data_IF_770270080201
#
_entry.id   IF_770270080201
#
_cell.length_a   1.000
_cell.length_b   1.000
_cell.length_c   1.000
_cell.angle_alpha   90.00
_cell.angle_beta   90.00
_cell.angle_gamma   90.00
#
_symmetry.space_group_name_H-M   'P 1'
#
loop_
_entity.id
_entity.type
_entity.pdbx_description
1 polymer ?
#
# COMPACT_ATOMS: atom_id res chain seq x y z
N UNK A 1 0.92 -1.35 14.75
CA UNK A 1 1.81 -2.59 13.90
C UNK A 1 2.60 -1.39 12.68
N UNK A 2 3.35 -1.53 12.91
CA UNK A 2 4.56 -1.39 11.84
C UNK A 2 4.93 -2.27 10.33
N UNK A 3 4.51 -2.32 9.73
CA UNK A 3 5.13 -3.13 8.20
C UNK A 3 5.89 -3.82 8.59
N UNK A 4 6.34 -4.84 8.80
CA UNK A 4 7.80 -5.82 8.41
C UNK A 4 7.69 -6.12 6.79
N UNK A 5 7.02 -5.44 6.04
CA UNK A 5 7.54 -5.77 4.68
C UNK A 5 8.48 -4.54 4.07
N UNK A 6 9.17 -5.68 3.30
CA UNK A 6 10.35 -5.17 2.38
C UNK A 6 11.94 -4.97 2.55
N UNK A 7 12.57 -4.78 3.84
CA UNK A 7 14.04 -5.69 3.63
C UNK A 7 14.20 -6.65 3.08
N UNK A 8 13.28 -7.40 2.30
CA UNK A 8 13.34 -8.77 1.71
C UNK A 8 13.04 -8.50 0.29
N UNK A 9 11.90 -7.87 -0.05
CA UNK A 9 11.56 -7.37 -1.59
C UNK A 9 12.14 -6.35 -2.17
N UNK A 10 12.03 -5.16 -1.13
CA UNK A 10 13.75 -4.17 -1.77
C UNK A 10 14.96 -4.98 -2.17
N UNK A 11 15.83 -5.91 -1.16
CA UNK A 11 16.74 -6.30 -1.47
C UNK A 11 16.87 -7.75 -3.24
N UNK A 12 15.46 -7.92 -3.15
CA UNK A 12 15.21 -9.04 -4.27
C UNK A 12 14.92 -8.30 -5.28
N UNK A 13 14.45 -6.54 -5.16
CA UNK A 13 14.35 -5.76 -6.74
C UNK A 13 15.08 -5.21 -6.65
N UNK A 14 16.36 -5.29 -5.52
CA UNK A 14 17.59 -4.30 -5.81
C UNK A 14 18.59 -5.28 -6.88
N UNK A 15 18.73 -6.37 -6.76
CA UNK A 15 19.68 -7.56 -7.21
C UNK A 15 19.62 -7.43 -8.92
N UNK A 16 20.52 -7.67 -9.52
CA UNK A 16 21.32 -7.21 -11.05
C UNK A 16 20.12 -8.11 -11.60
N UNK A 17 19.59 -9.50 -11.00
CA UNK A 17 18.39 -10.03 -11.84
C UNK A 17 17.83 -10.55 -11.19
N UNK A 18 16.45 -9.89 -10.84
CA UNK A 18 15.55 -10.33 -10.05
C UNK A 18 14.86 -11.53 -10.58
N UNK A 19 14.20 -12.79 -9.96
CA UNK A 19 13.47 -13.50 -10.37
C UNK A 19 12.19 -13.13 -10.44
N UNK A 20 11.08 -12.51 -11.55
CA UNK A 20 9.95 -12.19 -11.84
C UNK A 20 9.09 -12.69 -11.16
N UNK A 21 9.04 -14.14 -10.69
CA UNK A 21 8.11 -14.88 -10.33
C UNK A 21 8.10 -14.86 -8.64
N UNK A 22 9.15 -14.37 -7.99
CA UNK A 22 9.50 -14.26 -6.85
C UNK A 22 9.06 -12.76 -6.45
N UNK A 23 9.58 -11.48 -7.47
CA UNK A 23 8.97 -10.46 -7.20
C UNK A 23 7.50 -10.08 -7.14
N UNK A 24 6.43 -10.98 -8.41
CA UNK A 24 5.58 -11.41 -8.58
C UNK A 24 4.93 -11.63 -6.94
N UNK A 25 5.23 -12.93 -6.62
CA UNK A 25 4.39 -12.98 -5.20
C UNK A 25 5.08 -12.52 -3.96
N UNK A 26 5.93 -12.02 -4.11
CA UNK A 26 6.29 -10.67 -2.66
C UNK A 26 5.33 -9.35 -2.64
N UNK A 27 5.29 -8.80 -3.96
CA UNK A 27 4.58 -7.72 -4.23
C UNK A 27 2.86 -8.38 -3.96
N UNK A 28 2.62 -9.23 -4.15
CA UNK A 28 1.34 -10.20 -3.48
C UNK A 28 1.16 -10.23 -1.86
N UNK A 29 2.20 -10.66 -1.42
CA UNK A 29 1.81 -10.80 0.01
C UNK A 29 1.98 -8.90 0.17
N UNK A 30 2.92 -8.48 -0.45
CA UNK A 30 2.86 -7.09 -0.33
C UNK A 30 1.49 -6.17 0.14
N UNK A 31 0.33 -6.63 -1.06
CA UNK A 31 -1.06 -5.86 -1.30
C UNK A 31 -1.91 -6.40 -0.02
N UNK A 32 -1.70 -8.09 0.22
CA UNK A 32 -2.54 -8.60 1.31
C UNK A 32 -2.64 -7.78 2.80
N UNK A 33 -0.89 -7.29 3.21
CA UNK A 33 -0.82 -6.93 4.10
C UNK A 33 -1.05 -5.68 4.65
N UNK A 34 -1.49 -4.91 2.97
CA UNK A 34 -1.69 -3.58 2.89
C UNK A 34 -3.21 -3.33 3.07
N UNK A 35 -4.16 -4.22 2.40
CA UNK A 35 -5.32 -4.43 2.27
C UNK A 35 -5.53 -5.01 4.06
N UNK A 36 -4.99 -5.87 4.91
CA UNK A 36 -5.33 -5.49 6.22
C UNK A 36 -4.69 -4.61 6.89
N UNK A 37 -3.82 -3.88 6.59
CA UNK A 37 -3.69 -2.90 7.33
C UNK A 37 -4.79 -1.23 7.16
N UNK A 38 -5.22 -2.00 5.81
CA UNK A 38 -6.39 -0.63 5.82
C UNK A 38 -7.77 -0.55 6.03
N UNK A 39 -8.14 -2.22 6.52
CA UNK A 39 -9.22 -2.59 7.24
C UNK A 39 -8.53 -2.53 9.17
N UNK A 40 -7.81 -2.45 9.25
CA UNK A 40 -7.43 -2.44 10.98
C UNK A 40 -7.21 -0.71 11.42
N UNK A 41 -6.68 0.06 10.44
CA UNK A 41 -6.23 1.25 10.94
C UNK A 41 -7.52 2.11 12.01
N UNK A 42 -6.66 2.15 12.83
CA UNK A 42 -7.56 2.72 14.59
C UNK A 42 -6.68 4.08 14.67
N UNK A 43 -5.81 4.46 13.93
CA UNK A 43 -4.85 5.23 14.53
C UNK A 43 -4.26 6.77 13.38
N UNK A 44 -4.22 7.46 13.92
CA UNK A 44 -3.35 8.66 12.73
C UNK A 44 -1.94 8.06 12.83
N UNK A 45 -1.51 7.76 13.48
CA UNK A 45 -0.13 6.98 13.29
C UNK A 45 0.21 6.19 12.54
N UNK A 46 -0.61 4.97 12.49
CA UNK A 46 -0.91 4.40 11.39
C UNK A 46 -1.96 4.50 10.30
N UNK A 47 -2.14 5.63 9.69
CA UNK A 47 -2.55 6.23 8.37
C UNK A 47 -1.51 6.76 7.78
N UNK A 48 -0.48 7.57 9.00
CA UNK A 48 0.99 8.43 8.22
C UNK A 48 2.08 6.43 8.06
N UNK A 49 1.78 5.58 8.57
CA UNK A 49 2.37 4.27 8.08
C UNK A 49 2.09 3.90 6.72
N UNK A 50 1.19 3.68 6.63
CA UNK A 50 0.40 3.44 5.62
C UNK A 50 0.54 3.90 4.02
N UNK A 51 0.61 5.79 4.67
CA UNK A 51 0.93 6.77 3.19
C UNK A 51 2.65 6.52 2.88
N UNK A 52 3.87 5.82 3.73
CA UNK A 52 4.96 5.92 3.59
C UNK A 52 5.27 4.01 3.54
N UNK A 53 4.28 3.01 2.96
CA UNK A 53 3.89 2.07 2.30
C UNK A 53 3.51 2.07 1.28
N UNK A 54 2.65 3.53 0.96
CA UNK A 54 2.40 3.17 -0.56
C UNK A 54 3.29 4.19 -1.65
N UNK A 55 4.12 5.01 -0.92
CA UNK A 55 5.24 6.32 -1.34
C UNK A 55 6.34 4.62 -1.86
N UNK A 56 6.79 3.68 -0.95
CA UNK A 56 7.66 2.75 -1.11
C UNK A 56 6.98 1.60 -2.34
N UNK A 57 6.29 1.11 -2.18
CA UNK A 57 5.21 0.61 -3.39
C UNK A 57 5.62 1.37 -4.60
N UNK A 58 5.50 3.08 -4.90
CA UNK A 58 5.37 3.61 -6.05
C UNK A 58 7.12 3.74 -6.44
N UNK A 59 8.00 3.98 -5.31
CA UNK A 59 9.43 3.58 -5.62
C UNK A 59 9.51 2.15 -6.14
N UNK A 60 9.87 1.36 -6.24
CA UNK A 60 9.12 -0.74 -6.21
C UNK A 60 8.94 -0.32 -7.82
N UNK A 61 7.87 0.22 -7.86
CA UNK A 61 7.38 0.46 -9.45
C UNK A 61 8.28 0.83 -10.46
N UNK A 62 8.80 2.28 -10.07
CA UNK A 62 9.56 2.58 -10.54
C UNK A 62 10.95 2.07 -10.87
N UNK A 63 11.57 1.26 -10.18
CA UNK A 63 12.61 0.67 -10.23
C UNK A 63 12.45 -0.70 -11.11
N UNK A 64 11.30 -1.13 -10.86
CA UNK A 64 10.69 -2.64 -11.95
C UNK A 64 10.29 -1.79 -13.75
N UNK A 65 9.98 -0.76 -13.85
CA UNK A 65 9.76 0.31 -15.37
C UNK A 65 11.07 0.17 -15.61
N UNK A 66 12.27 1.15 -14.76
CA UNK A 66 13.20 1.35 -15.89
C UNK A 66 13.95 0.15 -15.97
N UNK A 67 14.45 -1.06 -15.01
CA UNK A 67 15.06 -1.76 -15.23
C UNK A 67 14.50 -3.05 -16.22
N UNK A 68 13.13 -2.56 -16.83
CA UNK A 68 12.26 -3.36 -17.85
C UNK A 68 12.36 -5.16 -17.43
N UNK A 69 12.14 -5.25 -15.56
CA UNK A 69 12.11 -6.42 -15.52
C UNK A 69 11.07 -6.91 -16.19
N UNK A 70 9.82 -6.15 -15.87
CA UNK A 70 8.19 -6.48 -16.27
C UNK A 70 7.88 -5.68 -17.60
N UNK A 71 6.84 -6.19 -18.14
CA UNK A 71 6.33 -5.86 -19.19
C UNK A 71 5.36 -4.94 -18.72
N UNK A 72 4.65 -3.55 -19.90
CA UNK A 72 4.18 -2.55 -19.92
C UNK A 72 2.46 -2.83 -19.01
N UNK A 73 2.01 -4.45 -19.63
CA UNK A 73 0.87 -4.83 -19.22
C UNK A 73 0.76 -5.40 -17.61
N UNK A 74 2.20 -5.69 -17.46
CA UNK A 74 2.29 -6.06 -16.06
C UNK A 74 2.16 -4.90 -15.07
N UNK A 75 2.89 -4.23 -15.10
CA UNK A 75 3.02 -2.54 -14.76
C UNK A 75 1.87 -1.99 -14.70
N UNK A 76 0.76 -2.16 -15.65
CA UNK A 76 -0.51 -1.58 -15.39
C UNK A 76 -1.36 -2.19 -14.76
N UNK A 77 -1.37 -3.56 -15.32
CA UNK A 77 -2.33 -4.29 -13.99
C UNK A 77 -1.63 -3.97 -12.36
N UNK A 78 -0.49 -3.74 -11.94
CA UNK A 78 0.12 -3.61 -10.60
C UNK A 78 -0.22 -2.37 -10.04
N UNK A 79 -0.30 -1.31 -11.54
CA UNK A 79 -0.79 0.21 -11.01
C UNK A 79 -2.46 0.52 -10.51
N UNK A 80 -3.52 -0.24 -11.77
CA UNK A 80 -4.86 -0.67 -10.93
C UNK A 80 -5.19 -1.24 -9.86
N UNK A 81 -4.08 -2.00 -9.60
CA UNK A 81 -4.09 -2.95 -8.28
C UNK A 81 -3.77 -1.74 -7.09
N UNK A 82 -2.88 -0.71 -7.46
CA UNK A 82 -2.97 -0.17 -6.10
C UNK A 82 -3.86 1.18 -6.18
N UNK A 83 -4.04 1.82 -7.34
CA UNK A 83 -5.08 2.38 -7.50
C UNK A 83 -6.63 2.42 -6.31
N UNK A 84 -6.77 0.95 -6.70
CA UNK A 84 -8.15 0.34 -5.88
C UNK A 84 -7.49 0.44 -4.20
N UNK A 85 -6.56 0.02 -3.83
CA UNK A 85 -6.12 0.07 -2.42
C UNK A 85 -5.89 1.63 -1.82
N UNK A 86 -5.44 2.81 -2.64
CA UNK A 86 -5.69 3.75 -2.50
C UNK A 86 -7.01 4.73 -2.79
N UNK A 87 -8.22 4.28 -3.16
CA UNK A 87 -9.32 4.14 -2.96
C UNK A 87 -10.07 3.94 -1.24
N UNK A 88 -10.16 2.49 -1.37
CA UNK A 88 -10.34 1.73 -0.29
C UNK A 88 -9.62 2.70 1.45
N UNK A 89 -8.14 2.91 1.16
CA UNK A 89 -7.33 4.01 2.08
C UNK A 89 -7.97 5.08 2.37
N UNK A 90 -8.47 5.63 1.23
CA UNK A 90 -9.50 7.27 1.12
C UNK A 90 -10.75 7.25 1.81
N UNK A 91 -11.73 6.15 1.42
CA UNK A 91 -12.75 5.92 2.86
C UNK A 91 -12.74 5.56 4.17
N UNK A 92 -11.75 4.45 4.24
CA UNK A 92 -10.88 4.41 5.84
C UNK A 92 -10.92 5.89 6.41
N UNK A 93 -9.67 6.51 5.74
CA UNK A 93 -9.73 7.61 6.60
C UNK A 93 -10.63 8.81 6.66
N UNK A 94 -11.31 8.96 5.70
CA UNK A 94 -12.70 9.76 5.55
C UNK A 94 -13.39 9.01 6.84
N UNK A 95 -13.90 8.20 6.66
CA UNK A 95 -14.82 7.37 7.80
C UNK A 95 -13.93 7.36 9.04
N UNK A 96 -12.78 7.43 9.56
CA UNK A 96 -12.10 8.05 10.68
C UNK A 96 -12.22 9.39 11.05
N UNK A 97 -12.19 10.11 10.11
CA UNK A 97 -12.60 11.76 10.50
C UNK A 97 -13.67 11.76 10.77
N UNK A 98 -14.68 11.31 10.13
CA UNK A 98 -16.36 11.68 10.27
C UNK A 98 -16.46 10.78 11.49
N UNK A 99 -15.81 9.50 12.11
CA UNK A 99 -16.20 9.24 13.49
C UNK A 99 -15.59 10.16 14.50
N UNK A 100 -14.53 10.98 14.85
CA UNK A 100 -14.14 11.76 15.50
C UNK A 100 -15.12 13.06 15.74
N UNK A 101 -15.63 13.44 14.54
CA UNK A 101 -16.39 14.42 14.67
C UNK A 101 -18.17 14.09 15.05
N UNK A 102 -18.36 12.52 14.96
CA UNK A 102 -19.63 12.20 15.44
C UNK A 102 -19.53 12.87 16.98
N UNK A 103 -18.39 12.16 18.02
CA UNK A 103 -18.48 12.65 19.37
C UNK A 103 -18.64 13.81 19.61
N UNK A 104 -19.40 14.60 18.72
CA UNK A 104 -19.16 16.79 18.81
C UNK A 104 -20.87 16.94 18.56
N UNK A 105 -21.65 16.17 18.43
CA UNK A 105 -22.86 16.30 17.85
C UNK A 105 -23.68 15.41 18.72
N UNK A 106 -23.79 15.86 20.16
CA UNK A 106 -25.14 15.40 20.73
C UNK A 106 -25.30 16.80 21.09
N UNK A 107 -26.01 17.56 19.56
CA UNK A 107 -26.78 18.52 20.17
C UNK A 107 -28.42 18.07 20.64
N UNK A 108 -28.84 18.26 22.13
CA UNK A 108 -29.75 17.58 22.42
C UNK A 108 -31.11 18.83 21.57
N UNK A 109 -31.37 17.78 20.54
CA UNK A 109 -32.81 18.96 20.14
C UNK A 109 -33.94 18.37 20.89
#
# INVERSE_FOLDING_TARGET
>A
MGIKITRELVKYVYLNTPDKEVVKKELEKLYEIMERNIKEIGSNREVRLIIKDFEMLSDIFDVLYIRKDFSSEEITHFAKREEHLKSKFSMKKEYMRKKKNYNGIYIYA
#
